data_IF_211998024598
#
_entry.id   IF_211998024598
#
_cell.length_a   1.000
_cell.length_b   1.000
_cell.length_c   1.000
_cell.angle_alpha   90.00
_cell.angle_beta   90.00
_cell.angle_gamma   90.00
#
_symmetry.space_group_name_H-M   'P 1'
#
loop_
_entity.id
_entity.type
_entity.pdbx_description
1 polymer ?
#
# COMPACT_ATOMS: atom_id res chain seq x y z
N UNK A 1 -12.98 13.82 3.20
CA UNK A 1 -14.25 12.32 4.04
C UNK A 1 -13.83 11.60 2.37
N UNK A 2 -13.31 10.35 2.41
CA UNK A 2 -13.15 9.31 1.31
C UNK A 2 -14.70 8.79 1.42
N UNK A 3 -15.28 8.61 0.11
CA UNK A 3 -16.10 7.79 0.03
C UNK A 3 -15.75 6.64 0.33
N UNK A 4 -16.81 5.69 1.01
CA UNK A 4 -16.66 4.58 1.50
C UNK A 4 -16.40 3.05 0.40
N UNK A 5 -16.87 3.34 -0.98
CA UNK A 5 -16.29 2.46 -2.05
C UNK A 5 -15.24 2.64 -2.35
N UNK A 6 -14.41 4.35 -2.15
CA UNK A 6 -13.17 3.88 -1.89
C UNK A 6 -11.75 2.61 -1.11
N UNK A 7 -12.17 3.56 0.25
CA UNK A 7 -11.74 2.44 0.67
C UNK A 7 -12.20 0.99 1.19
N UNK A 8 -13.43 0.41 0.59
CA UNK A 8 -13.50 -0.86 0.26
C UNK A 8 -12.64 -1.65 -0.88
N UNK A 9 -12.33 -0.94 -1.97
CA UNK A 9 -11.44 -1.03 -2.86
C UNK A 9 -10.02 -1.19 -2.15
N UNK A 10 -9.87 -0.41 -1.82
CA UNK A 10 -8.30 -0.57 -0.60
C UNK A 10 -8.11 -1.77 -0.68
N UNK A 11 -9.24 -2.15 0.36
CA UNK A 11 -8.87 -3.25 1.06
C UNK A 11 -9.24 -4.60 0.11
N UNK A 12 -9.81 -4.85 -0.74
CA UNK A 12 -9.56 -5.49 -1.87
C UNK A 12 -8.89 -5.74 -2.49
N UNK A 13 -7.99 -4.82 -2.97
CA UNK A 13 -6.54 -4.64 -3.42
C UNK A 13 -5.61 -5.37 -2.59
N UNK A 14 -5.43 -5.06 -1.32
CA UNK A 14 -4.59 -5.44 -0.38
C UNK A 14 -4.89 -7.35 -0.11
N UNK A 15 -5.66 -7.47 -0.18
CA UNK A 15 -6.44 -9.37 -0.65
C UNK A 15 -5.63 -9.56 -1.37
N UNK A 16 -5.94 -9.39 -2.89
CA UNK A 16 -5.13 -9.50 -4.01
C UNK A 16 -4.02 -9.27 -4.12
N UNK A 17 -3.13 -8.07 -3.39
CA UNK A 17 -1.63 -7.89 -3.36
C UNK A 17 -1.04 -8.96 -2.41
N UNK A 18 -1.60 -9.47 -1.34
CA UNK A 18 -1.05 -10.52 -0.40
C UNK A 18 -1.40 -11.83 -0.82
N UNK A 19 -2.41 -12.07 -2.15
CA UNK A 19 -2.44 -13.37 -2.55
C UNK A 19 -1.18 -13.18 -3.37
N UNK A 20 -1.06 -12.59 -4.27
CA UNK A 20 -0.02 -12.82 -5.21
C UNK A 20 1.41 -12.54 -5.12
N UNK A 21 1.39 -12.02 -3.99
CA UNK A 21 2.98 -11.55 -3.19
C UNK A 21 4.26 -12.36 -3.69
N UNK A 22 4.17 -13.61 -2.99
CA UNK A 22 5.23 -14.46 -2.75
C UNK A 22 5.11 -15.12 -4.82
N UNK A 23 4.16 -15.07 -5.71
CA UNK A 23 4.89 -15.44 -7.22
C UNK A 23 4.85 -14.51 -7.66
N UNK A 24 4.46 -13.27 -7.78
CA UNK A 24 5.35 -11.47 -7.88
C UNK A 24 6.38 -11.13 -7.85
N UNK A 25 7.24 -11.97 -6.39
CA UNK A 25 8.82 -12.26 -6.20
C UNK A 25 9.34 -13.05 -7.01
N UNK A 26 8.78 -14.41 -7.00
CA UNK A 26 9.43 -15.11 -7.64
C UNK A 26 9.82 -14.79 -9.36
N UNK A 27 8.65 -14.56 -9.74
CA UNK A 27 8.42 -14.04 -11.63
C UNK A 27 9.97 -13.39 -11.57
N UNK A 28 9.78 -12.01 -10.59
CA UNK A 28 10.61 -10.94 -10.50
C UNK A 28 11.99 -11.01 -10.73
N UNK A 29 12.06 -12.09 -9.63
CA UNK A 29 13.52 -13.05 -8.95
C UNK A 29 14.05 -13.76 -10.69
N UNK A 30 13.27 -14.26 -11.05
CA UNK A 30 13.49 -14.95 -12.11
C UNK A 30 14.16 -14.02 -13.25
N UNK A 31 13.64 -12.67 -13.57
CA UNK A 31 13.40 -11.93 -14.96
C UNK A 31 14.70 -11.23 -14.12
N UNK A 32 15.30 -10.81 -13.23
CA UNK A 32 16.41 -10.27 -12.55
C UNK A 32 17.74 -10.56 -12.55
N UNK A 33 17.47 -12.30 -12.44
CA UNK A 33 18.22 -13.09 -12.70
C UNK A 33 19.40 -13.14 -13.86
N UNK A 34 20.72 -12.94 -13.85
CA UNK A 34 21.48 -12.96 -15.06
C UNK A 34 21.93 -14.48 -15.39
N UNK A 35 21.28 -15.95 -14.84
CA UNK A 35 21.47 -16.95 -14.67
C UNK A 35 20.13 -17.32 -15.62
N UNK A 36 19.13 -16.92 -15.70
CA UNK A 36 18.23 -16.83 -16.92
C UNK A 36 18.68 -17.12 -17.99
N UNK A 37 17.67 -17.67 -18.92
CA UNK A 37 17.81 -17.91 -20.02
C UNK A 37 16.66 -16.61 -20.88
N UNK A 38 16.85 -16.19 -22.10
CA UNK A 38 16.16 -15.05 -22.63
C UNK A 38 14.75 -15.82 -22.73
N UNK A 39 14.64 -17.24 -23.12
CA UNK A 39 12.86 -17.82 -23.37
C UNK A 39 12.21 -17.54 -21.86
N UNK A 40 13.37 -18.30 -20.62
CA UNK A 40 12.66 -18.09 -19.29
C UNK A 40 12.32 -16.70 -19.08
N UNK A 41 12.90 -15.97 -19.24
CA UNK A 41 12.79 -14.34 -18.66
C UNK A 41 11.71 -14.12 -19.56
N UNK A 42 11.18 -14.07 -20.78
CA UNK A 42 10.06 -14.01 -21.53
C UNK A 42 9.16 -14.42 -21.56
N UNK A 43 8.83 -15.67 -20.54
CA UNK A 43 8.10 -16.72 -20.02
C UNK A 43 6.93 -15.63 -18.88
N UNK A 44 8.24 -15.74 -17.61
CA UNK A 44 8.37 -15.12 -16.83
C UNK A 44 7.41 -13.65 -16.80
N UNK A 45 7.85 -12.76 -17.73
CA UNK A 45 7.84 -11.48 -18.27
C UNK A 45 6.22 -11.63 -18.22
N UNK A 46 5.45 -12.40 -19.10
CA UNK A 46 4.20 -13.16 -20.13
C UNK A 46 3.12 -13.22 -18.64
N UNK A 47 3.88 -14.25 -17.99
CA UNK A 47 3.41 -15.04 -16.43
C UNK A 47 3.06 -13.30 -15.73
N UNK A 48 3.65 -12.25 -15.41
CA UNK A 48 3.43 -11.45 -14.87
C UNK A 48 2.52 -10.51 -15.26
N UNK A 49 2.38 -10.28 -16.47
CA UNK A 49 1.95 -9.27 -17.08
C UNK A 49 -0.21 -10.02 -17.32
N UNK A 50 -0.07 -11.28 -17.11
CA UNK A 50 -0.89 -11.72 -16.93
C UNK A 50 -1.91 -11.67 -15.68
N UNK A 51 -1.41 -11.38 -14.57
CA UNK A 51 -1.61 -11.55 -13.40
C UNK A 51 -2.57 -9.78 -13.40
N UNK A 52 -4.01 -9.83 -11.95
CA UNK A 52 -4.36 -8.68 -12.41
C UNK A 52 -3.95 -7.66 -11.96
N UNK A 53 -4.12 -6.18 -12.21
CA UNK A 53 -3.57 -5.23 -12.26
C UNK A 53 -3.59 -4.64 -10.92
N UNK A 54 -4.50 -5.39 -9.90
CA UNK A 54 -5.17 -5.02 -8.68
C UNK A 54 -3.66 -5.91 -7.40
N UNK A 55 -2.93 -6.66 -8.41
CA UNK A 55 -1.86 -7.55 -8.03
C UNK A 55 -1.05 -6.70 -7.39
N UNK A 56 -0.70 -5.87 -8.14
CA UNK A 56 0.54 -4.73 -7.94
C UNK A 56 0.36 -3.73 -6.66
N UNK A 57 1.44 -3.62 -5.68
CA UNK A 57 1.53 -3.22 -4.07
C UNK A 57 1.42 -2.29 -4.66
N UNK A 58 1.78 -1.40 -5.69
CA UNK A 58 2.18 0.29 -6.04
C UNK A 58 0.93 0.84 -5.85
N UNK A 59 -0.29 -0.11 -6.00
CA UNK A 59 -1.57 0.08 -6.43
C UNK A 59 -2.22 0.40 -4.72
N UNK A 60 -1.39 0.25 -3.78
CA UNK A 60 -2.02 -0.09 -2.32
C UNK A 60 -2.06 2.07 -1.84
N UNK A 61 -3.00 2.21 -1.22
CA UNK A 61 -2.68 3.48 -0.45
C UNK A 61 -3.10 3.71 1.07
N UNK A 62 -2.12 3.92 1.49
CA UNK A 62 -2.44 4.28 3.05
C UNK A 62 -3.44 5.29 3.21
N UNK A 63 -4.58 4.83 3.86
CA UNK A 63 -5.79 5.85 3.86
C UNK A 63 -5.71 6.09 5.97
N UNK A 64 -6.21 7.10 6.12
CA UNK A 64 -6.93 7.34 7.53
C UNK A 64 -7.56 6.68 8.12
N UNK A 65 -6.91 5.77 9.28
CA UNK A 65 -8.11 4.72 10.07
C UNK A 65 -9.61 5.22 10.43
N UNK A 66 -9.93 6.75 10.53
CA UNK A 66 -11.04 7.45 10.25
C UNK A 66 -12.12 7.56 9.63
N UNK A 67 -11.20 8.05 8.99
CA UNK A 67 -11.98 8.80 7.36
C UNK A 67 -11.48 8.65 6.16
N UNK A 68 -10.55 7.93 5.94
CA UNK A 68 -10.09 7.62 4.65
C UNK A 68 -9.79 7.79 3.74
N UNK A 69 -9.07 9.55 4.24
CA UNK A 69 -7.95 9.96 3.68
C UNK A 69 -6.92 9.53 2.98
N UNK A 70 -6.44 10.00 1.57
CA UNK A 70 -5.50 9.12 1.10
C UNK A 70 -3.96 10.22 1.18
N UNK A 71 -4.17 11.29 1.51
CA UNK A 71 -3.48 12.59 1.74
C UNK A 71 -2.82 12.36 3.21
N UNK A 72 -1.52 12.72 3.31
CA UNK A 72 -1.05 13.43 4.38
C UNK A 72 -1.24 12.25 5.38
N UNK A 73 -1.02 11.08 5.25
CA UNK A 73 -0.92 9.84 6.06
C UNK A 73 0.63 10.01 6.65
N UNK A 74 -0.19 9.37 8.26
CA UNK A 74 1.16 9.56 9.35
C UNK A 74 1.32 8.23 9.91
N UNK A 75 2.16 7.29 9.01
CA UNK A 75 2.63 5.64 9.39
C UNK A 75 2.18 5.15 10.73
N UNK A 76 3.26 6.18 11.76
CA UNK A 76 3.50 6.37 12.86
C UNK A 76 1.89 6.14 13.86
N UNK A 77 0.75 6.55 13.74
CA UNK A 77 -0.63 6.94 13.98
C UNK A 77 -1.62 6.26 13.26
N UNK A 78 -1.67 5.79 12.16
CA UNK A 78 -2.32 5.28 10.98
C UNK A 78 -3.21 6.34 10.76
N UNK A 79 -2.98 7.79 10.86
CA UNK A 79 -3.98 8.87 10.97
C UNK A 79 -4.07 9.76 9.82
N UNK A 80 -4.26 10.38 9.19
CA UNK A 80 -3.73 12.01 8.62
C UNK A 80 -3.27 12.93 9.40
N UNK A 81 -2.64 13.72 9.08
CA UNK A 81 -1.89 15.08 9.42
C UNK A 81 -3.13 15.76 10.26
N UNK A 82 -3.92 15.41 9.89
CA UNK A 82 -5.33 16.72 9.98
C UNK A 82 -6.20 16.17 11.13
N UNK A 83 -6.50 14.29 11.06
CA UNK A 83 -6.86 13.94 12.30
C UNK A 83 -5.80 13.98 13.55
N UNK A 84 -4.73 13.74 13.61
CA UNK A 84 -3.52 13.70 13.93
C UNK A 84 -3.71 15.15 15.04
N UNK A 85 -3.90 15.90 14.46
CA UNK A 85 -3.89 17.67 14.99
C UNK A 85 -5.02 17.44 16.12
N UNK A 86 -6.17 17.21 15.41
CA UNK A 86 -7.82 17.46 16.20
C UNK A 86 -7.30 16.22 17.31
N UNK A 87 -6.92 14.77 17.02
CA UNK A 87 -7.33 14.23 18.13
C UNK A 87 -5.87 14.10 19.13
N UNK A 88 -4.90 15.09 19.32
CA UNK A 88 -3.98 15.90 19.86
C UNK A 88 -4.40 16.59 20.81
N UNK A 89 -5.26 18.03 20.16
CA UNK A 89 -5.32 18.79 21.06
C UNK A 89 -6.91 18.11 21.51
N UNK A 90 -7.43 17.18 21.60
CA UNK A 90 -8.66 16.54 22.39
C UNK A 90 -8.45 15.22 23.36
N UNK A 91 -6.45 15.42 23.26
CA UNK A 91 -6.08 14.45 24.36
C UNK A 91 -6.09 13.09 24.43
N UNK A 92 -6.09 12.59 22.99
CA UNK A 92 -6.82 10.89 22.89
C UNK A 92 -5.20 10.33 22.59
N UNK A 93 -4.13 11.73 22.18
CA UNK A 93 -2.49 11.14 21.54
C UNK A 93 -2.03 11.66 22.59
N UNK A 94 -1.70 10.65 23.89
CA UNK A 94 -0.61 11.30 25.24
C UNK A 94 0.85 11.42 24.59
N UNK A 95 1.95 12.59 25.09
CA UNK A 95 2.90 12.52 25.08
C UNK A 95 2.72 13.48 23.69
N UNK A 96 2.22 14.09 22.89
CA UNK A 96 2.07 14.92 21.60
C UNK A 96 2.38 16.28 22.29
N UNK A 97 3.40 16.88 21.84
CA UNK A 97 3.38 18.32 22.17
C UNK A 97 3.87 19.04 20.61
N UNK A 98 3.30 20.61 20.69
CA UNK A 98 3.77 21.30 19.90
C UNK A 98 5.29 21.44 19.80
N UNK A 99 5.53 21.42 18.35
CA UNK A 99 7.42 21.65 18.25
C UNK A 99 7.78 22.81 17.63
N UNK A 100 8.22 23.43 18.09
CA UNK A 100 9.10 24.80 17.21
C UNK A 100 10.82 24.71 17.50
N UNK A 101 11.55 25.18 16.06
CA UNK A 101 12.60 25.86 16.26
C UNK A 101 13.18 26.57 15.67
#
# INVERSE_FOLDING_TARGET
>A
MAKKSKIVANERRRAVVARYAERRAELKAVIASPDSSAEVRADAVRALARQPRDASPVRLRNRDAVDGRPRGHLRKFGLSRVRVRELAHDGHLPGIRKASW
#
